data_IF_540979064837
#
_entry.id   IF_540979064837
#
_cell.length_a   1.000
_cell.length_b   1.000
_cell.length_c   1.000
_cell.angle_alpha   90.00
_cell.angle_beta   90.00
_cell.angle_gamma   90.00
#
_symmetry.space_group_name_H-M   'P 1'
#
loop_
_entity.id
_entity.type
_entity.pdbx_description
1 polymer ?
#
# COMPACT_ATOMS: atom_id res chain seq x y z
N UNK A 1 -32.17 -49.94 0.08
CA UNK A 1 -31.45 -49.05 0.84
C UNK A 1 -31.13 -47.85 0.04
N UNK A 2 -31.43 -47.24 0.78
CA UNK A 2 -31.58 -45.21 0.39
C UNK A 2 -30.85 -44.63 -0.04
N UNK A 3 -30.30 -44.06 -1.06
CA UNK A 3 -29.25 -42.62 -1.07
C UNK A 3 -29.75 -41.80 -1.08
N UNK A 4 -28.84 -41.30 0.27
CA UNK A 4 -28.44 -40.00 0.85
C UNK A 4 -28.34 -38.86 -0.20
N UNK A 5 -29.61 -37.82 -0.42
CA UNK A 5 -28.70 -36.53 -1.18
C UNK A 5 -29.43 -36.09 0.26
N UNK A 6 -28.37 -35.13 0.57
CA UNK A 6 -28.43 -33.91 1.26
C UNK A 6 -27.13 -33.58 1.26
N UNK A 7 -26.64 -32.14 1.18
CA UNK A 7 -27.11 -30.51 1.37
C UNK A 7 -26.44 -29.59 0.58
N UNK A 8 -27.07 -29.44 -0.40
CA UNK A 8 -27.32 -27.57 -0.85
C UNK A 8 -28.26 -26.74 -0.16
N UNK A 9 -27.24 -25.78 0.56
CA UNK A 9 -27.53 -24.86 0.41
C UNK A 9 -28.98 -23.99 1.36
N UNK A 10 -29.02 -23.50 2.72
CA UNK A 10 -29.90 -23.19 3.81
C UNK A 10 -30.00 -21.39 3.09
N UNK A 11 -29.22 -20.94 2.42
CA UNK A 11 -29.19 -19.52 2.26
C UNK A 11 -29.71 -18.93 0.92
N UNK A 12 -29.88 -20.07 -0.44
CA UNK A 12 -30.99 -19.95 -1.38
C UNK A 12 -32.43 -19.46 -0.71
N UNK A 13 -32.95 -20.44 0.80
CA UNK A 13 -34.07 -19.96 0.71
C UNK A 13 -34.68 -18.53 1.42
N UNK A 14 -33.23 -18.30 1.93
CA UNK A 14 -33.73 -16.77 3.01
C UNK A 14 -33.65 -15.66 1.81
N UNK A 15 -33.56 -15.88 0.36
CA UNK A 15 -33.44 -14.45 -0.19
C UNK A 15 -35.13 -14.53 -1.06
N UNK A 16 -35.68 -15.58 -1.28
CA UNK A 16 -37.16 -15.92 -2.05
C UNK A 16 -37.72 -15.30 -0.73
N UNK A 17 -37.97 -15.26 0.35
CA UNK A 17 -38.79 -15.48 1.47
C UNK A 17 -39.05 -13.42 1.32
N UNK A 18 -38.05 -12.90 1.30
CA UNK A 18 -38.17 -11.63 1.33
C UNK A 18 -38.87 -10.74 0.28
N UNK A 19 -38.90 -11.32 -1.23
CA UNK A 19 -39.60 -11.01 -2.00
C UNK A 19 -41.18 -11.10 -2.47
N UNK A 20 -41.48 -11.74 -1.66
CA UNK A 20 -43.09 -11.96 -1.40
C UNK A 20 -44.10 -11.22 -0.20
N UNK A 21 -43.27 -10.19 0.47
CA UNK A 21 -44.01 -9.93 1.66
C UNK A 21 -44.61 -8.55 0.90
N UNK A 22 -43.79 -7.77 -0.49
CA UNK A 22 -43.96 -5.93 -0.76
C UNK A 22 -45.25 -6.06 -1.44
N UNK A 23 -45.70 -6.95 -2.19
CA UNK A 23 -46.62 -7.45 -3.14
C UNK A 23 -48.26 -6.86 -3.35
N UNK A 24 -48.52 -6.44 -1.71
CA UNK A 24 -50.19 -5.93 -1.34
C UNK A 24 -50.03 -4.52 -1.43
N UNK A 25 -50.28 -4.00 -2.13
CA UNK A 25 -50.75 -2.58 -1.31
C UNK A 25 -49.47 -1.47 -2.57
N UNK A 26 -49.84 -1.38 -3.79
CA UNK A 26 -49.69 0.23 -4.37
C UNK A 26 -50.20 -0.23 -5.72
N UNK A 27 -51.30 0.20 -6.49
CA UNK A 27 -51.82 0.34 -7.90
C UNK A 27 -50.69 1.19 -8.70
N UNK A 28 -50.81 0.71 -9.40
CA UNK A 28 -50.51 1.64 -10.90
C UNK A 28 -48.61 2.74 -11.04
N UNK A 29 -48.08 1.59 -11.60
CA UNK A 29 -47.56 2.06 -12.42
C UNK A 29 -46.43 0.86 -12.75
N UNK A 30 -46.51 0.25 -14.01
CA UNK A 30 -45.51 -1.14 -14.18
C UNK A 30 -44.26 -0.13 -14.91
N UNK A 31 -42.95 0.42 -14.34
CA UNK A 31 -42.03 0.47 -15.04
C UNK A 31 -41.28 -1.23 -14.65
N UNK A 32 -40.81 -1.79 -15.45
CA UNK A 32 -40.48 -2.30 -15.94
C UNK A 32 -39.36 -3.06 -14.99
N UNK A 33 -38.93 -3.63 -13.86
CA UNK A 33 -37.93 -3.63 -13.28
C UNK A 33 -37.07 -4.99 -13.82
N UNK A 34 -35.84 -4.56 -14.45
CA UNK A 34 -35.31 -5.42 -15.46
C UNK A 34 -33.96 -5.92 -14.04
N UNK A 35 -34.61 -7.26 -13.12
CA UNK A 35 -33.72 -8.31 -13.18
C UNK A 35 -32.45 -8.20 -13.68
N UNK A 36 -31.56 -8.08 -12.91
CA UNK A 36 -30.36 -8.33 -13.70
C UNK A 36 -30.47 -9.66 -14.16
N UNK A 37 -29.66 -10.40 -15.38
CA UNK A 37 -29.80 -11.48 -15.81
C UNK A 37 -28.70 -12.40 -14.61
N UNK A 38 -29.24 -13.48 -13.97
CA UNK A 38 -27.76 -14.18 -13.36
C UNK A 38 -27.21 -14.88 -14.10
N UNK A 39 -25.60 -14.30 -14.28
CA UNK A 39 -24.55 -14.64 -14.96
C UNK A 39 -25.02 -16.21 -15.87
N UNK A 40 -24.79 -16.21 -16.81
CA UNK A 40 -24.47 -18.15 -16.90
C UNK A 40 -23.48 -18.85 -16.14
N UNK A 41 -23.34 -20.11 -16.21
CA UNK A 41 -22.45 -20.73 -15.42
C UNK A 41 -21.15 -20.70 -16.30
N UNK A 42 -21.11 -20.20 -17.39
CA UNK A 42 -20.11 -20.09 -18.71
C UNK A 42 -19.59 -18.37 -18.60
N UNK A 43 -20.27 -17.83 -18.18
CA UNK A 43 -19.94 -16.45 -17.41
C UNK A 43 -19.26 -15.94 -16.22
N UNK A 44 -19.16 -17.00 -15.65
CA UNK A 44 -18.74 -17.18 -14.32
C UNK A 44 -17.47 -18.01 -14.44
N UNK A 45 -16.55 -17.29 -15.19
CA UNK A 45 -15.96 -18.55 -15.74
C UNK A 45 -15.02 -19.20 -14.36
N UNK A 46 -15.48 -20.77 -15.17
CA UNK A 46 -15.08 -21.68 -14.20
C UNK A 46 -13.63 -21.97 -14.03
N UNK A 47 -13.66 -21.71 -12.37
CA UNK A 47 -11.99 -21.37 -11.85
C UNK A 47 -11.77 -22.67 -11.78
N UNK A 48 -11.26 -23.50 -13.12
CA UNK A 48 -10.71 -25.01 -13.53
C UNK A 48 -9.22 -25.31 -12.28
N UNK A 49 -8.78 -24.13 -11.56
CA UNK A 49 -7.58 -24.52 -10.82
C UNK A 49 -7.83 -23.20 -9.49
N UNK A 50 -6.69 -23.40 -8.73
CA UNK A 50 -6.57 -22.39 -7.75
C UNK A 50 -5.58 -21.62 -8.33
N UNK A 51 -5.86 -20.06 -8.02
CA UNK A 51 -5.40 -18.96 -8.84
C UNK A 51 -4.53 -18.34 -7.62
N UNK A 52 -3.43 -17.46 -8.08
CA UNK A 52 -2.57 -16.64 -7.36
C UNK A 52 -2.15 -15.28 -7.35
N UNK A 53 -2.73 -14.54 -6.56
CA UNK A 53 -2.57 -13.35 -6.69
C UNK A 53 -1.29 -12.61 -5.69
N UNK A 54 -0.78 -11.93 -6.28
CA UNK A 54 0.69 -10.87 -5.88
C UNK A 54 0.57 -9.92 -5.98
N UNK A 55 0.67 -8.92 -4.87
CA UNK A 55 0.64 -7.94 -4.61
C UNK A 55 2.55 -7.55 -3.86
N UNK A 56 2.78 -6.34 -4.59
CA UNK A 56 3.61 -5.45 -3.93
C UNK A 56 3.66 -4.38 -2.85
N UNK A 57 4.56 -4.67 -1.26
CA UNK A 57 4.02 -3.40 -0.60
C UNK A 57 5.50 -2.99 -0.73
N UNK A 58 5.47 -1.11 -1.06
CA UNK A 58 6.97 -0.98 -1.19
C UNK A 58 6.76 0.66 0.08
N UNK A 59 7.64 0.68 0.80
CA UNK A 59 7.82 1.19 2.05
C UNK A 59 8.04 2.81 1.62
N UNK A 60 8.66 3.96 2.39
CA UNK A 60 8.45 5.54 2.10
C UNK A 60 9.02 6.02 0.97
N UNK A 61 8.84 6.45 -0.31
CA UNK A 61 9.09 7.03 -0.82
C UNK A 61 9.13 8.65 -1.32
N UNK A 62 10.64 9.12 -0.72
CA UNK A 62 10.26 10.52 -0.50
C UNK A 62 11.08 11.13 -1.29
N UNK A 63 11.23 12.64 -1.44
CA UNK A 63 11.62 13.86 -2.38
C UNK A 63 12.15 14.93 -1.97
N UNK A 64 13.70 14.51 -1.13
CA UNK A 64 14.65 15.75 -0.76
C UNK A 64 14.82 16.26 -1.49
N UNK A 65 15.65 17.48 -1.02
CA UNK A 65 16.49 18.51 -2.06
C UNK A 65 17.41 18.06 -2.87
N UNK A 66 18.20 17.38 -2.47
CA UNK A 66 19.46 16.93 -2.94
C UNK A 66 18.70 16.03 -4.54
N UNK A 67 17.57 15.06 -4.44
CA UNK A 67 16.74 14.38 -5.33
C UNK A 67 16.14 15.22 -6.35
N UNK A 68 15.52 16.57 -5.82
CA UNK A 68 15.37 17.58 -6.69
C UNK A 68 16.27 17.67 -8.03
N UNK A 69 17.42 18.54 -7.05
CA UNK A 69 18.18 18.92 -7.96
C UNK A 69 18.98 18.21 -8.66
N UNK A 70 18.97 17.07 -8.74
CA UNK A 70 20.05 16.10 -9.06
C UNK A 70 18.94 15.08 -10.63
N UNK A 71 17.62 15.44 -10.67
CA UNK A 71 16.31 15.33 -11.25
C UNK A 71 16.06 16.66 -12.44
N UNK A 72 16.56 17.89 -12.10
CA UNK A 72 16.55 18.98 -12.81
C UNK A 72 16.62 18.86 -14.23
N UNK A 73 16.51 19.26 -14.90
CA UNK A 73 16.84 19.25 -16.67
C UNK A 73 17.41 20.29 -16.89
N UNK A 74 17.93 20.87 -18.29
CA UNK A 74 18.05 22.37 -18.82
C UNK A 74 16.36 22.84 -18.78
N UNK A 75 15.70 22.29 -18.91
CA UNK A 75 14.31 22.86 -19.57
C UNK A 75 13.22 22.86 -19.02
N UNK A 76 13.63 23.27 -17.24
CA UNK A 76 13.15 23.71 -16.09
C UNK A 76 11.50 22.19 -15.99
N UNK A 77 12.56 21.01 -16.18
CA UNK A 77 11.50 19.69 -15.86
C UNK A 77 12.21 19.21 -15.30
N UNK A 78 11.52 17.41 -14.66
CA UNK A 78 12.51 16.89 -13.97
C UNK A 78 12.72 15.03 -15.08
N UNK A 79 13.99 14.40 -14.74
CA UNK A 79 14.22 13.25 -14.81
C UNK A 79 14.38 12.25 -13.58
N UNK A 80 13.46 11.35 -13.53
CA UNK A 80 13.74 10.04 -12.67
C UNK A 80 14.00 8.74 -13.65
N UNK A 81 14.04 8.62 -14.81
CA UNK A 81 14.21 7.69 -15.34
C UNK A 81 14.76 6.25 -14.58
N UNK A 82 16.30 6.72 -14.07
CA UNK A 82 17.11 6.01 -13.28
C UNK A 82 16.41 5.38 -12.20
N UNK A 83 15.51 5.77 -11.48
CA UNK A 83 15.09 5.35 -10.14
C UNK A 83 14.09 3.79 -10.01
N UNK A 84 13.59 4.05 -11.21
CA UNK A 84 13.19 2.18 -10.58
C UNK A 84 13.82 1.55 -11.86
N UNK A 85 14.39 1.47 -12.58
CA UNK A 85 15.55 0.45 -13.91
C UNK A 85 15.23 -0.96 -12.82
N UNK A 86 15.88 -0.46 -12.30
CA UNK A 86 16.30 -2.29 -11.42
C UNK A 86 15.40 -2.91 -10.79
N UNK A 87 14.08 -2.50 -10.47
CA UNK A 87 13.22 -3.15 -9.62
C UNK A 87 12.21 -3.08 -11.10
N UNK A 88 11.55 -2.36 -11.70
CA UNK A 88 11.35 -2.79 -12.96
C UNK A 88 10.45 -3.94 -13.20
N UNK A 89 10.93 -5.00 -13.06
CA UNK A 89 10.97 -6.20 -13.65
C UNK A 89 10.22 -7.32 -12.52
N UNK A 90 10.24 -6.65 -10.74
CA UNK A 90 9.40 -7.00 -10.04
C UNK A 90 8.14 -5.95 -9.92
N UNK A 91 7.95 -4.87 -10.47
CA UNK A 91 6.63 -4.33 -10.55
C UNK A 91 6.14 -4.77 -11.30
N UNK A 92 6.60 -5.40 -12.60
CA UNK A 92 5.67 -6.40 -13.87
C UNK A 92 5.03 -6.80 -13.43
N UNK A 93 5.85 -8.02 -13.00
CA UNK A 93 5.51 -9.49 -12.57
C UNK A 93 4.37 -9.55 -11.44
N UNK A 94 3.60 -8.35 -10.67
CA UNK A 94 2.89 -8.33 -9.51
C UNK A 94 1.51 -7.94 -10.08
N UNK A 95 0.02 -8.34 -9.63
CA UNK A 95 -0.74 -7.81 -10.07
C UNK A 95 -1.46 -6.73 -9.32
N UNK A 96 -0.60 -6.26 -8.10
CA UNK A 96 -0.96 -4.89 -8.10
C UNK A 96 0.33 -4.56 -7.02
N UNK A 97 0.71 -3.14 -7.16
CA UNK A 97 2.05 -2.72 -6.32
C UNK A 97 1.27 -1.33 -5.85
N UNK A 98 1.95 -1.32 -4.24
CA UNK A 98 1.02 -0.34 -3.62
C UNK A 98 2.54 0.23 -2.85
N UNK A 99 2.59 1.27 -2.45
CA UNK A 99 3.76 2.15 -2.06
C UNK A 99 3.47 3.71 -1.34
N UNK A 100 3.75 3.84 0.07
CA UNK A 100 4.19 5.32 0.62
C UNK A 100 4.43 6.43 0.04
N UNK A 101 3.56 7.45 -0.26
CA UNK A 101 3.77 8.37 -0.96
C UNK A 101 4.10 9.77 0.20
N UNK A 102 5.53 10.19 0.55
CA UNK A 102 5.94 10.86 1.65
C UNK A 102 6.52 12.04 1.26
N UNK A 103 5.39 12.88 0.89
CA UNK A 103 5.51 14.27 0.18
C UNK A 103 4.50 14.25 -0.17
N UNK A 104 4.04 16.05 -0.32
CA UNK A 104 3.07 16.66 -1.13
C UNK A 104 3.25 17.28 -2.65
N UNK A 105 2.43 17.21 -3.16
CA UNK A 105 2.72 17.77 -4.43
C UNK A 105 2.08 19.17 -4.66
N UNK A 106 3.05 20.05 -3.84
CA UNK A 106 1.91 21.53 -3.25
C UNK A 106 2.54 22.40 -5.11
N UNK A 107 2.97 22.24 -5.84
CA UNK A 107 3.45 22.94 -6.85
C UNK A 107 4.88 24.16 -6.45
N UNK A 108 5.38 24.73 -7.21
CA UNK A 108 6.47 25.71 -7.22
C UNK A 108 6.28 27.13 -5.84
N UNK A 109 7.44 27.13 -5.14
CA UNK A 109 9.10 26.53 -5.52
C UNK A 109 8.96 25.01 -4.91
N UNK A 110 9.44 23.58 -5.10
CA UNK A 110 9.69 22.54 -5.16
C UNK A 110 10.63 22.54 -3.63
N UNK A 111 10.72 21.90 -2.71
CA UNK A 111 11.36 21.86 -1.34
C UNK A 111 11.24 20.34 -1.17
N UNK A 112 12.67 20.25 -0.56
CA UNK A 112 12.69 19.16 0.49
C UNK A 112 12.23 18.67 2.03
N UNK A 113 13.03 18.09 2.37
CA UNK A 113 12.95 18.79 4.16
C UNK A 113 13.48 20.02 4.35
N UNK A 114 12.62 20.56 5.81
CA UNK A 114 11.45 19.88 6.50
C UNK A 114 10.33 20.11 5.90
N UNK A 115 9.86 20.68 5.08
CA UNK A 115 8.29 20.80 4.09
C UNK A 115 8.48 20.31 2.79
N UNK A 116 8.62 18.98 2.64
CA UNK A 116 8.26 18.47 0.85
C UNK A 116 7.41 19.09 0.24
N UNK A 117 7.72 19.65 -0.83
CA UNK A 117 6.80 20.25 -2.25
C UNK A 117 7.64 19.32 -3.48
N UNK A 118 7.08 18.15 -3.98
CA UNK A 118 7.71 17.53 -4.91
C UNK A 118 6.94 18.01 -5.94
N UNK A 119 7.79 18.11 -6.97
CA UNK A 119 7.59 17.63 -8.42
C UNK A 119 6.77 16.82 -9.18
N UNK A 120 5.62 17.44 -9.47
CA UNK A 120 4.55 16.22 -10.06
C UNK A 120 4.92 16.02 -11.00
N UNK A 121 5.93 15.47 -11.78
CA UNK A 121 6.75 14.86 -12.52
C UNK A 121 7.25 13.26 -11.53
N UNK A 122 7.50 13.78 -10.47
CA UNK A 122 7.66 12.77 -9.73
C UNK A 122 6.76 11.67 -9.58
N UNK A 123 5.32 12.22 -9.40
CA UNK A 123 4.02 11.32 -8.93
C UNK A 123 4.09 10.29 -10.37
N UNK A 124 3.65 11.43 -11.48
CA UNK A 124 3.86 10.48 -12.57
C UNK A 124 4.85 9.62 -13.32
N UNK A 125 5.72 9.81 -13.23
CA UNK A 125 7.05 8.61 -13.36
C UNK A 125 6.88 7.55 -12.05
N UNK A 126 6.66 7.62 -11.01
CA UNK A 126 5.78 6.54 -9.77
C UNK A 126 4.86 5.71 -10.69
N UNK A 127 3.67 6.43 -11.32
CA UNK A 127 2.57 5.59 -11.84
C UNK A 127 3.13 5.11 -13.15
N UNK A 128 3.66 6.00 -13.72
CA UNK A 128 4.36 5.45 -15.11
C UNK A 128 5.39 3.44 -15.04
N UNK A 129 6.34 3.85 -13.60
CA UNK A 129 6.87 2.46 -13.40
C UNK A 129 5.92 1.80 -12.37
N UNK A 130 4.58 1.17 -12.83
CA UNK A 130 3.61 0.72 -12.23
C UNK A 130 3.14 0.86 -10.61
N UNK A 131 3.35 1.56 -10.13
CA UNK A 131 2.97 1.65 -8.76
C UNK A 131 1.04 1.87 -8.55
N UNK A 132 0.26 1.45 -8.79
CA UNK A 132 -0.95 1.47 -8.35
C UNK A 132 -1.85 1.88 -7.56
N UNK A 133 -1.41 1.96 -6.18
CA UNK A 133 -2.02 2.46 -4.98
C UNK A 133 -1.36 3.31 -4.39
N UNK A 134 -1.62 4.32 -4.51
CA UNK A 134 -0.82 5.32 -3.52
C UNK A 134 -1.07 5.89 -2.14
N UNK A 135 -0.37 5.48 -1.02
CA UNK A 135 -0.75 5.40 0.32
C UNK A 135 -0.38 7.47 0.42
N UNK A 136 -1.06 7.45 1.40
CA UNK A 136 -1.09 9.37 1.60
C UNK A 136 -1.23 9.81 3.06
N UNK A 137 -2.04 8.96 3.63
CA UNK A 137 -1.49 9.36 5.24
C UNK A 137 -0.14 8.69 5.86
N UNK A 138 0.58 9.75 5.97
CA UNK A 138 1.54 10.17 6.50
C UNK A 138 2.14 11.21 7.11
N UNK A 139 3.02 11.68 7.94
CA UNK A 139 3.33 12.76 8.47
C UNK A 139 3.96 14.25 7.72
N UNK A 140 4.02 13.72 6.58
CA UNK A 140 4.49 15.04 5.73
C UNK A 140 3.09 15.53 4.66
N UNK A 141 2.23 14.60 4.84
CA UNK A 141 0.78 14.91 3.95
C UNK A 141 0.58 16.80 4.06
N UNK A 142 0.54 17.22 5.12
CA UNK A 142 0.56 18.79 5.89
C UNK A 142 1.34 19.08 5.66
N UNK A 143 2.37 19.15 5.10
CA UNK A 143 3.59 19.82 5.14
C UNK A 143 3.56 21.19 4.34
N UNK A 144 2.87 21.14 3.68
CA UNK A 144 2.27 22.20 2.79
C UNK A 144 0.61 23.18 2.84
N UNK A 145 0.47 22.68 4.40
CA UNK A 145 -1.21 22.83 4.60
C UNK A 145 -2.09 22.37 4.09
N UNK A 146 -3.72 22.58 4.53
CA UNK A 146 -4.42 21.98 3.93
C UNK A 146 -4.13 22.03 1.83
N UNK A 147 -4.35 23.61 1.61
CA UNK A 147 -3.61 24.18 0.39
C UNK A 147 -2.79 22.99 -0.36
N UNK A 148 -1.94 22.52 0.36
CA UNK A 148 -0.63 21.70 0.13
C UNK A 148 -1.47 20.16 -0.38
N UNK A 149 -2.42 19.44 0.70
CA UNK A 149 -3.18 18.31 0.60
C UNK A 149 -3.95 18.73 -0.58
N UNK A 150 -5.21 19.38 -0.32
CA UNK A 150 -5.67 19.78 -1.69
C UNK A 150 -5.46 19.51 -3.05
N UNK A 151 -4.19 20.38 -3.59
CA UNK A 151 -3.51 20.41 -4.78
C UNK A 151 -2.99 18.43 -4.92
N UNK A 152 -2.76 18.34 -3.89
CA UNK A 152 -1.78 16.83 -3.54
C UNK A 152 -2.82 16.07 -4.40
N UNK A 153 -3.83 15.93 -3.42
CA UNK A 153 -5.10 15.02 -4.40
C UNK A 153 -5.72 15.41 -5.82
N UNK A 154 -5.68 16.55 -6.16
CA UNK A 154 -6.25 17.05 -7.11
C UNK A 154 -5.37 16.41 -8.05
N UNK A 155 -3.52 16.49 -8.14
CA UNK A 155 -3.11 15.94 -8.86
C UNK A 155 -3.33 14.09 -9.25
N UNK A 156 -3.21 13.72 -8.09
CA UNK A 156 -3.74 12.19 -7.88
C UNK A 156 -5.35 11.83 -8.75
N UNK A 157 -5.85 12.63 -8.82
CA UNK A 157 -7.13 12.28 -9.43
C UNK A 157 -6.57 12.63 -10.97
N UNK A 158 -6.09 13.57 -10.93
CA UNK A 158 -5.36 13.89 -12.70
C UNK A 158 -5.05 13.04 -12.88
N UNK A 159 -4.12 12.11 -12.52
CA UNK A 159 -3.13 11.09 -12.75
C UNK A 159 -4.14 9.52 -12.93
N UNK A 160 -5.14 9.61 -12.11
CA UNK A 160 -6.31 8.44 -12.22
C UNK A 160 -7.13 8.38 -13.61
N UNK A 161 -7.13 9.88 -14.20
CA UNK A 161 -8.10 10.01 -15.46
C UNK A 161 -7.17 9.75 -16.54
N UNK A 162 -5.74 8.75 -16.51
CA UNK A 162 -4.53 8.41 -17.25
C UNK A 162 -4.12 7.46 -16.86
N UNK A 163 -3.96 6.83 -15.86
CA UNK A 163 -3.52 5.41 -15.64
C UNK A 163 -4.58 5.10 -14.30
N UNK A 164 -4.39 3.84 -14.46
CA UNK A 164 -5.41 2.84 -13.09
C UNK A 164 -5.09 3.37 -11.59
N UNK A 165 -4.67 3.91 -11.58
CA UNK A 165 -4.01 4.40 -10.27
C UNK A 165 -5.15 4.71 -9.41
N UNK A 166 -5.15 4.12 -7.88
CA UNK A 166 -5.98 4.55 -6.92
C UNK A 166 -5.00 5.35 -5.87
N UNK A 167 -5.99 6.42 -5.25
CA UNK A 167 -5.35 6.69 -3.56
C UNK A 167 -6.13 6.47 -2.52
N UNK A 168 -5.54 5.96 -1.46
CA UNK A 168 -6.34 6.63 0.23
C UNK A 168 -4.86 6.77 0.90
N UNK A 169 -5.34 7.06 2.21
CA UNK A 169 -5.25 8.20 3.34
C UNK A 169 -5.90 9.06 3.58
N UNK A 170 -5.98 9.70 2.37
CA UNK A 170 -6.42 11.36 2.79
C UNK A 170 -7.57 11.78 1.77
N UNK A 171 -8.71 12.30 1.77
CA UNK A 171 -9.76 12.90 1.30
C UNK A 171 -9.62 14.07 1.52
N UNK A 172 -10.84 14.72 0.16
CA UNK A 172 -10.99 16.29 0.04
C UNK A 172 -12.33 16.67 0.45
N UNK A 173 -13.26 15.65 1.00
CA UNK A 173 -14.35 15.50 1.45
C UNK A 173 -14.85 14.21 2.15
N UNK A 174 -16.37 14.45 2.53
CA UNK A 174 -16.66 13.46 2.98
C UNK A 174 -17.23 11.74 1.76
N UNK A 175 -17.69 11.92 1.01
CA UNK A 175 -17.64 11.26 -0.27
C UNK A 175 -16.79 10.75 -1.01
N UNK A 176 -15.49 11.33 -1.17
CA UNK A 176 -13.86 10.32 -1.26
C UNK A 176 -13.56 9.78 0.05
N UNK A 177 -13.76 10.57 1.30
CA UNK A 177 -13.05 9.21 2.49
C UNK A 177 -13.76 7.98 2.58
N UNK A 178 -15.75 8.07 2.29
CA UNK A 178 -16.44 6.85 2.20
C UNK A 178 -15.87 5.83 1.07
N UNK A 179 -15.52 6.31 -0.08
CA UNK A 179 -15.08 5.64 -1.39
C UNK A 179 -13.51 5.46 -1.14
N UNK A 180 -12.98 5.74 -0.26
CA UNK A 180 -11.42 5.46 0.21
C UNK A 180 -10.64 4.91 1.14
N UNK A 181 -11.57 4.92 2.11
CA UNK A 181 -11.33 4.27 3.43
C UNK A 181 -12.37 3.55 4.04
N UNK A 182 -12.60 2.11 3.70
CA UNK A 182 -11.71 0.99 3.17
C UNK A 182 -11.71 1.52 1.66
N UNK A 183 -10.16 1.51 0.96
CA UNK A 183 -10.43 1.49 -0.59
C UNK A 183 -10.41 -0.06 -1.08
N UNK A 184 -11.90 -0.59 -1.60
CA UNK A 184 -12.03 -1.86 -1.96
C UNK A 184 -11.54 -1.77 -3.30
N UNK A 185 -10.47 -2.85 -3.93
CA UNK A 185 -10.14 -2.85 -5.30
C UNK A 185 -10.65 -4.38 -5.36
N UNK A 186 -11.14 -4.94 -6.95
CA UNK A 186 -10.66 -6.28 -7.40
C UNK A 186 -10.03 -6.48 -7.98
N UNK A 187 -8.95 -7.25 -7.87
CA UNK A 187 -8.00 -8.17 -8.54
C UNK A 187 -7.95 -9.45 -8.99
N UNK A 188 -8.13 -10.30 -9.73
CA UNK A 188 -8.04 -11.82 -10.52
C UNK A 188 -9.59 -12.34 -9.50
N UNK A 189 -10.45 -11.38 -9.83
CA UNK A 189 -11.77 -11.54 -8.59
C UNK A 189 -11.57 -12.46 -6.82
N UNK A 190 -10.66 -11.64 -6.52
CA UNK A 190 -10.41 -11.29 -4.80
C UNK A 190 -10.64 -9.90 -4.72
N UNK A 191 -11.78 -9.82 -3.49
CA UNK A 191 -11.34 -8.39 -3.00
C UNK A 191 -10.96 -8.08 -2.27
N UNK A 192 -10.12 -6.77 -2.53
CA UNK A 192 -9.52 -6.49 -1.47
C UNK A 192 -9.26 -5.18 -0.68
N UNK A 193 -9.87 -4.88 0.50
CA UNK A 193 -9.97 -3.72 1.53
C UNK A 193 -8.36 -3.26 1.69
N UNK A 194 -8.37 -1.43 1.31
CA UNK A 194 -6.79 -1.23 1.69
C UNK A 194 -7.20 -0.20 2.55
N UNK A 195 -6.74 0.01 4.13
CA UNK A 195 -6.70 1.09 5.20
C UNK A 195 -5.50 1.54 5.26
N UNK A 196 -5.62 2.46 4.86
CA UNK A 196 -3.82 3.70 5.19
C UNK A 196 -4.18 4.71 6.50
N UNK A 197 -3.53 4.65 6.98
CA UNK A 197 -3.93 5.35 8.11
C UNK A 197 -1.97 6.08 9.02
N UNK A 198 -2.34 7.24 9.26
CA UNK A 198 -0.95 8.02 10.18
C UNK A 198 -0.91 7.52 11.72
N UNK A 199 -0.32 7.74 12.30
CA UNK A 199 -0.27 8.66 13.48
C UNK A 199 -0.08 9.65 14.02
N UNK A 200 0.24 10.49 12.85
CA UNK A 200 0.06 12.14 12.91
C UNK A 200 0.81 12.81 12.01
N UNK A 201 0.65 14.01 11.78
CA UNK A 201 1.24 15.22 10.95
C UNK A 201 2.49 15.99 11.61
N UNK A 202 3.41 16.28 11.11
CA UNK A 202 4.47 17.18 11.40
C UNK A 202 3.80 18.59 11.73
N UNK A 203 3.08 18.81 10.60
CA UNK A 203 2.58 20.39 10.73
C UNK A 203 0.59 19.83 11.01
N UNK A 204 0.17 21.04 12.18
CA UNK A 204 -0.95 20.84 12.54
C UNK A 204 -2.06 20.64 11.16
N UNK A 205 -3.18 20.05 11.57
CA UNK A 205 -4.42 19.84 10.74
C UNK A 205 -5.54 20.96 10.45
N UNK A 206 -5.91 21.36 9.41
CA UNK A 206 -6.92 21.95 9.48
C UNK A 206 -8.42 21.15 9.95
N UNK A 207 -9.70 21.88 11.05
CA UNK A 207 -10.67 21.38 10.95
C UNK A 207 -11.82 20.48 10.13
N UNK A 208 -11.08 21.69 8.65
CA UNK A 208 -12.28 21.34 7.50
C UNK A 208 -11.35 20.63 6.60
N UNK A 209 -12.29 20.16 5.67
CA UNK A 209 -11.37 19.19 4.42
C UNK A 209 -10.05 19.93 3.72
N UNK A 210 -9.36 19.27 3.27
CA UNK A 210 -9.23 18.18 2.89
C UNK A 210 -8.56 17.48 4.76
N UNK A 211 -8.61 15.87 5.11
CA UNK A 211 -8.83 15.51 5.78
C UNK A 211 -7.77 14.14 5.21
N UNK A 212 -6.75 13.69 6.49
CA UNK A 212 -6.38 12.64 6.38
C UNK A 212 -5.95 11.70 7.48
N UNK A 213 -6.62 10.26 7.64
CA UNK A 213 -6.62 8.84 7.88
C UNK A 213 -6.04 9.09 9.46
N UNK A 214 -6.24 9.14 10.99
CA UNK A 214 -5.48 9.11 12.21
C UNK A 214 -5.41 7.57 12.68
N UNK A 215 -4.64 7.11 12.94
CA UNK A 215 -4.89 5.69 13.75
C UNK A 215 -5.53 5.79 15.36
N UNK A 216 -5.09 7.45 15.70
CA UNK A 216 -5.44 7.29 17.32
C UNK A 216 -7.02 7.59 16.87
N UNK A 217 -7.78 7.65 16.13
CA UNK A 217 -8.96 7.65 15.70
C UNK A 217 -9.83 6.25 15.87
N UNK A 218 -10.15 5.50 16.74
CA UNK A 218 -10.24 3.94 16.99
C UNK A 218 -11.80 3.71 16.35
N UNK A 219 -12.74 5.23 16.24
CA UNK A 219 -13.92 5.14 15.44
C UNK A 219 -13.89 4.86 14.37
N UNK A 220 -13.55 5.67 13.52
CA UNK A 220 -12.91 5.59 12.12
C UNK A 220 -12.63 4.69 12.09
N UNK A 221 -11.22 3.85 12.56
CA UNK A 221 -10.58 2.79 12.08
C UNK A 221 -11.55 1.66 12.09
N UNK A 222 -12.46 1.52 13.32
CA UNK A 222 -13.05 0.19 13.44
C UNK A 222 -14.18 0.73 12.63
N UNK A 223 -14.69 1.45 12.16
CA UNK A 223 -15.68 1.44 11.22
C UNK A 223 -14.90 0.93 10.21
N UNK A 224 -14.08 1.98 9.34
CA UNK A 224 -13.62 1.27 7.86
C UNK A 224 -13.05 -0.12 8.31
N UNK A 225 -12.91 -0.94 9.48
CA UNK A 225 -12.29 -2.30 9.56
C UNK A 225 -13.69 -3.00 9.33
N UNK A 226 -15.17 -2.80 9.77
CA UNK A 226 -16.05 -3.26 9.67
C UNK A 226 -16.73 -3.11 7.99
N UNK A 227 -16.21 -2.16 7.36
CA UNK A 227 -16.60 -2.09 6.01
C UNK A 227 -15.83 -2.74 4.96
N UNK A 228 -14.61 -2.90 5.53
CA UNK A 228 -14.04 -3.65 4.60
C UNK A 228 -14.30 -5.33 5.03
N UNK A 229 -14.65 -5.70 6.80
CA UNK A 229 -14.96 -7.03 6.45
C UNK A 229 -16.15 -7.48 5.73
N UNK A 230 -17.21 -6.54 5.43
CA UNK A 230 -18.36 -6.79 4.98
C UNK A 230 -18.48 -6.69 3.23
N UNK A 231 -17.18 -6.28 2.92
CA UNK A 231 -17.12 -5.99 1.33
C UNK A 231 -15.97 -6.75 0.70
N UNK A 232 -15.08 -6.94 1.36
CA UNK A 232 -13.99 -7.90 0.82
C UNK A 232 -13.64 -9.16 1.59
N UNK A 233 -12.64 -9.87 0.68
CA UNK A 233 -12.12 -10.94 1.19
C UNK A 233 -11.35 -11.15 1.69
N UNK A 234 -9.94 -9.91 1.62
CA UNK A 234 -9.01 -9.84 2.29
C UNK A 234 -8.78 -8.29 2.96
N UNK A 235 -8.38 -8.08 4.06
CA UNK A 235 -8.25 -6.60 5.00
C UNK A 235 -6.95 -6.40 4.92
N UNK A 236 -6.18 -5.25 4.08
CA UNK A 236 -5.06 -4.91 4.47
C UNK A 236 -4.97 -3.86 5.01
N UNK A 237 -3.96 -3.53 6.49
CA UNK A 237 -3.94 -2.39 6.98
C UNK A 237 -2.55 -1.93 6.28
N UNK A 238 -2.69 -0.57 6.02
CA UNK A 238 -1.31 0.17 5.92
C UNK A 238 -0.89 1.07 6.81
N UNK A 239 -0.52 1.13 8.33
CA UNK A 239 -0.45 2.02 9.00
C UNK A 239 0.91 3.05 8.74
N UNK A 240 1.29 4.07 8.98
CA UNK A 240 2.11 5.08 8.74
C UNK A 240 2.30 5.63 10.18
N UNK A 241 3.65 4.37 11.26
CA UNK A 241 3.45 4.59 12.81
C UNK A 241 4.50 4.31 13.18
N UNK A 242 5.30 4.09 14.66
CA UNK A 242 6.90 3.76 14.83
C UNK A 242 7.60 5.39 15.63
N UNK A 243 8.79 4.66 15.80
CA UNK A 243 9.59 5.56 16.30
C UNK A 243 10.64 5.67 15.55
N UNK A 244 11.28 6.82 14.50
CA UNK A 244 12.35 7.29 13.72
C UNK A 244 13.83 6.26 13.91
N UNK A 245 14.15 5.61 12.90
CA UNK A 245 15.44 4.68 13.04
C UNK A 245 15.33 3.71 14.13
N UNK A 246 14.77 3.36 14.68
CA UNK A 246 14.68 1.69 15.81
C UNK A 246 14.20 0.89 14.39
N UNK A 247 15.42 -0.21 14.39
CA UNK A 247 15.26 -1.08 13.52
C UNK A 247 14.42 -2.28 14.63
N UNK A 248 13.49 -1.89 15.58
CA UNK A 248 12.77 -2.82 16.36
C UNK A 248 11.41 -2.74 16.74
N UNK A 249 10.35 -3.12 16.32
CA UNK A 249 9.04 -2.22 16.46
C UNK A 249 8.73 -1.88 18.45
N UNK A 250 8.38 -1.08 18.67
CA UNK A 250 8.23 -0.55 19.85
C UNK A 250 6.54 -1.15 20.65
N UNK A 251 6.56 -0.91 21.83
CA UNK A 251 4.93 -1.19 22.43
C UNK A 251 4.14 -0.91 21.96
N UNK A 252 3.91 0.56 21.36
CA UNK A 252 2.88 1.35 21.20
C UNK A 252 2.38 0.59 19.39
N UNK A 253 3.31 0.31 18.39
CA UNK A 253 3.15 -0.57 17.83
C UNK A 253 2.58 -1.68 17.76
N UNK A 254 3.30 -2.97 18.54
CA UNK A 254 2.51 -4.00 19.17
C UNK A 254 0.68 -4.19 19.31
N UNK A 255 0.84 -2.82 19.92
CA UNK A 255 -0.82 -2.71 20.50
C UNK A 255 -1.70 -2.53 19.87
N UNK A 256 -1.06 -1.38 18.73
CA UNK A 256 -1.76 -1.27 18.07
C UNK A 256 -2.14 -2.47 16.27
N UNK A 257 -0.95 -2.90 16.51
CA UNK A 257 -1.28 -4.51 15.50
C UNK A 257 -2.24 -5.41 15.82
N UNK A 258 -1.80 -5.75 17.13
CA UNK A 258 -2.56 -6.71 17.66
C UNK A 258 -4.15 -6.07 18.14
N UNK A 259 -4.45 -4.96 17.96
CA UNK A 259 -6.08 -4.09 17.88
C UNK A 259 -6.64 -4.28 16.54
N UNK A 260 -5.68 -4.29 15.68
CA UNK A 260 -5.91 -4.09 14.02
C UNK A 260 -6.69 -5.68 13.99
N UNK A 261 -5.74 -6.73 14.03
CA UNK A 261 -5.82 -7.77 13.85
C UNK A 261 -6.78 -8.32 15.10
N UNK A 262 -7.71 -7.88 15.62
CA UNK A 262 -8.47 -8.04 16.87
C UNK A 262 -9.73 -8.19 15.69
N UNK A 263 -9.58 -6.71 15.47
CA UNK A 263 -10.78 -5.94 14.79
C UNK A 263 -10.69 -6.26 12.97
N UNK A 264 -10.63 -7.13 12.34
CA UNK A 264 -10.78 -7.57 11.25
C UNK A 264 -9.24 -7.04 9.81
N UNK A 265 -8.51 -7.12 10.42
CA UNK A 265 -6.98 -6.73 9.71
C UNK A 265 -6.57 -8.40 9.21
N UNK A 266 -6.67 -8.62 8.31
CA UNK A 266 -6.04 -10.11 7.89
C UNK A 266 -4.52 -10.13 7.87
N UNK A 267 -3.69 -8.65 7.08
CA UNK A 267 -2.40 -8.41 6.83
C UNK A 267 -2.49 -6.98 7.12
N UNK A 268 -0.83 -6.55 7.75
CA UNK A 268 -0.37 -5.52 8.60
C UNK A 268 1.26 -4.77 8.09
N UNK A 269 0.98 -4.10 7.19
CA UNK A 269 2.52 -3.63 6.76
C UNK A 269 2.44 -1.90 7.12
N UNK A 270 3.33 -1.47 7.69
CA UNK A 270 3.76 -0.68 8.01
C UNK A 270 5.20 0.44 7.39
N UNK A 271 5.18 1.68 7.84
CA UNK A 271 5.60 2.47 7.23
C UNK A 271 6.19 3.81 8.19
N UNK A 272 6.94 3.85 8.13
CA UNK A 272 7.43 5.87 9.09
C UNK A 272 9.04 5.45 9.73
N UNK A 273 9.46 4.32 9.97
CA UNK A 273 10.55 4.60 10.82
C UNK A 273 11.65 5.34 9.69
N UNK A 274 11.32 4.78 8.57
CA UNK A 274 12.89 4.87 7.55
C UNK A 274 13.95 4.26 7.38
N UNK A 275 13.74 3.03 8.52
CA UNK A 275 14.46 1.66 8.37
C UNK A 275 13.39 0.39 8.51
N UNK A 276 13.82 -0.42 7.96
CA UNK A 276 13.78 -1.84 8.08
C UNK A 276 13.29 -2.27 9.45
N UNK A 277 12.08 -2.48 9.94
CA UNK A 277 12.08 -3.23 11.18
C UNK A 277 11.62 -4.37 11.38
N UNK A 278 11.65 -5.35 12.38
CA UNK A 278 11.23 -6.59 12.17
C UNK A 278 9.87 -6.96 12.14
N UNK A 279 9.50 -8.51 11.80
CA UNK A 279 8.31 -8.64 11.45
C UNK A 279 8.10 -10.24 11.97
N UNK A 280 6.25 -10.29 12.30
CA UNK A 280 6.02 -11.18 12.94
C UNK A 280 4.46 -11.88 12.52
N UNK A 281 4.10 -12.99 12.96
CA UNK A 281 2.74 -13.06 13.02
C UNK A 281 1.92 -13.52 14.33
N UNK A 282 0.89 -12.84 14.14
CA UNK A 282 -0.09 -12.48 14.88
C UNK A 282 -0.87 -13.55 14.97
N UNK A 283 -1.94 -14.45 15.89
CA UNK A 283 -2.35 -15.31 16.04
C UNK A 283 -3.66 -15.13 17.10
N UNK A 284 -4.71 -14.96 16.29
CA UNK A 284 -5.90 -14.12 16.94
C UNK A 284 -7.11 -15.40 16.69
N UNK A 285 -7.79 -16.04 17.28
CA UNK A 285 -8.42 -16.77 16.74
C UNK A 285 -8.43 -18.00 16.02
N UNK A 286 -7.12 -18.85 15.97
CA UNK A 286 -6.84 -19.42 14.90
C UNK A 286 -6.67 -19.16 13.97
N UNK A 287 -6.47 -17.84 13.47
CA UNK A 287 -5.71 -16.68 12.39
C UNK A 287 -4.50 -16.38 12.15
N UNK A 288 -3.70 -16.53 11.39
CA UNK A 288 -2.23 -16.34 11.44
C UNK A 288 -2.41 -15.04 10.39
N UNK A 289 -2.03 -13.59 11.32
CA UNK A 289 -1.63 -11.97 10.34
C UNK A 289 -0.20 -11.81 10.63
N UNK A 290 -0.10 -11.83 9.07
CA UNK A 290 1.24 -11.53 9.04
C UNK A 290 1.60 -10.06 9.57
N UNK A 291 2.39 -9.38 10.04
CA UNK A 291 2.75 -8.36 10.42
C UNK A 291 4.34 -7.72 9.72
N UNK A 292 4.58 -6.92 9.30
CA UNK A 292 6.00 -6.20 8.97
C UNK A 292 5.96 -4.74 8.93
N UNK A 293 6.82 -4.27 10.78
CA UNK A 293 6.26 -3.24 11.13
C UNK A 293 6.69 -2.12 10.89
N UNK A 294 8.06 -2.33 9.92
CA UNK A 294 8.60 -1.03 8.72
C UNK A 294 8.97 -1.60 7.72
N UNK A 295 8.72 -1.25 6.35
CA UNK A 295 9.59 -1.27 4.96
C UNK A 295 10.70 -0.66 5.05
N UNK A 296 10.73 0.52 5.64
CA UNK A 296 11.81 1.20 5.22
C UNK A 296 12.00 2.23 4.33
N UNK A 297 12.67 3.10 4.16
CA UNK A 297 12.85 3.80 2.68
C UNK A 297 13.01 3.08 1.46
N UNK A 298 12.23 3.38 0.42
CA UNK A 298 12.31 2.59 -1.18
C UNK A 298 13.08 3.57 -1.68
N UNK A 299 13.08 5.21 -1.72
CA UNK A 299 14.10 6.20 -2.05
C UNK A 299 14.43 7.38 -1.19
N UNK A 300 15.49 7.86 -0.88
CA UNK A 300 15.24 8.91 0.12
C UNK A 300 16.80 9.66 -0.52
N UNK A 301 16.85 10.63 0.42
CA UNK A 301 18.18 11.18 0.68
C UNK A 301 18.67 11.55 2.19
N UNK A 302 17.99 10.42 2.98
CA UNK A 302 17.83 10.51 4.36
C UNK A 302 19.63 10.08 5.02
N UNK A 303 20.32 10.87 5.66
CA UNK A 303 21.66 10.68 6.05
C UNK A 303 21.56 9.44 7.43
N UNK A 304 20.66 9.61 8.32
CA UNK A 304 20.80 8.45 9.25
C UNK A 304 21.38 7.15 9.16
N UNK A 305 21.84 6.07 9.80
CA UNK A 305 22.16 5.00 10.10
C UNK A 305 20.66 4.02 9.49
N UNK A 306 21.66 3.18 8.31
CA UNK A 306 20.19 2.30 7.90
C UNK A 306 19.12 2.70 6.90
N UNK A 307 19.02 4.15 6.81
CA UNK A 307 18.17 4.90 6.16
C UNK A 307 17.85 4.48 4.19
N UNK A 308 19.16 4.11 4.02
CA UNK A 308 19.51 3.49 2.79
C UNK A 308 18.63 2.32 2.56
N UNK A 309 18.51 1.24 3.21
CA UNK A 309 18.15 -0.02 3.14
C UNK A 309 16.85 0.16 3.26
N UNK A 310 15.57 -0.48 2.31
CA UNK A 310 14.09 -0.53 2.41
C UNK A 310 14.06 -2.29 2.00
N UNK A 311 13.12 -2.90 2.37
CA UNK A 311 12.08 -3.73 1.63
C UNK A 311 10.64 -3.41 0.64
N UNK A 312 11.25 -4.13 -0.15
CA UNK A 312 9.55 -4.55 -0.90
C UNK A 312 9.01 -6.42 -0.39
N UNK A 313 8.01 -5.67 0.42
CA UNK A 313 7.12 -6.90 1.02
C UNK A 313 6.07 -7.40 -0.68
N UNK A 314 6.39 -8.97 -0.72
CA UNK A 314 5.63 -9.52 -1.52
C UNK A 314 4.40 -10.40 -0.38
N UNK A 315 3.19 -10.38 -0.69
CA UNK A 315 2.18 -10.46 -0.53
C UNK A 315 1.18 -11.71 -1.56
N UNK A 316 1.57 -12.73 -1.45
CA UNK A 316 0.72 -13.63 -2.00
C UNK A 316 -0.83 -14.38 -1.65
N UNK A 317 -1.85 -13.91 -2.28
CA UNK A 317 -3.22 -14.66 -2.34
C UNK A 317 -3.52 -15.50 -2.85
N UNK A 318 -4.15 -17.23 -2.31
CA UNK A 318 -4.57 -18.00 -3.06
C UNK A 318 -5.96 -17.97 -2.77
N UNK A 319 -6.34 -17.56 -4.40
CA UNK A 319 -7.47 -18.11 -4.20
C UNK A 319 -8.03 -19.47 -4.72
N UNK A 320 -9.04 -20.47 -4.03
CA UNK A 320 -9.35 -21.56 -4.36
C UNK A 320 -10.15 -21.64 -4.90
N UNK A 321 -10.81 -23.14 -5.64
CA UNK A 321 -11.43 -23.66 -6.56
C UNK A 321 -13.03 -22.86 -6.03
N UNK A 322 -12.56 -23.15 -4.51
CA UNK A 322 -14.29 -23.30 -3.77
C UNK A 322 -14.60 -21.66 -3.83
N UNK A 323 -14.04 -20.59 -3.78
CA UNK A 323 -14.05 -18.98 -3.61
C UNK A 323 -13.40 -19.26 -2.86
N UNK A 324 -12.81 -19.79 -1.99
CA UNK A 324 -12.28 -19.39 -0.40
C UNK A 324 -10.85 -18.86 -0.94
N UNK A 325 -10.41 -17.61 0.26
CA UNK A 325 -8.86 -17.36 0.05
C UNK A 325 -8.29 -17.44 1.28
N UNK A 326 -6.94 -17.68 0.71
CA UNK A 326 -5.72 -17.94 1.60
C UNK A 326 -4.44 -17.13 2.09
N UNK A 327 -4.49 -16.23 2.72
CA UNK A 327 -3.20 -15.20 2.89
C UNK A 327 -1.32 -16.32 2.94
N UNK A 328 -0.18 -16.30 2.17
CA UNK A 328 0.86 -16.61 2.40
C UNK A 328 1.38 -15.93 3.24
N UNK A 329 2.49 -16.61 3.80
CA UNK A 329 3.86 -15.45 4.50
C UNK A 329 4.11 -14.84 3.57
N UNK A 330 4.66 -13.84 4.22
CA UNK A 330 5.16 -12.51 3.56
C UNK A 330 6.39 -12.88 3.22
N UNK A 331 7.10 -12.27 1.58
CA UNK A 331 8.11 -12.59 1.18
C UNK A 331 8.97 -11.83 1.46
N UNK A 332 10.13 -11.02 1.41
CA UNK A 332 10.94 -10.06 1.06
C UNK A 332 12.00 -10.01 0.49
N UNK A 333 12.38 -8.72 -0.45
CA UNK A 333 13.11 -8.24 -1.47
C UNK A 333 13.91 -7.18 -0.45
N UNK A 334 15.10 -7.13 -0.51
CA UNK A 334 15.66 -5.85 0.35
C UNK A 334 16.43 -5.00 -0.60
N UNK A 335 16.01 -3.69 -0.29
CA UNK A 335 16.22 -2.83 -1.34
C UNK A 335 17.42 -1.64 -0.96
N UNK A 336 18.01 -1.48 -1.96
CA UNK A 336 19.20 -0.05 -1.20
C UNK A 336 18.92 0.74 -1.95
N UNK A 337 18.77 2.12 -1.75
CA UNK A 337 18.43 3.56 -2.58
C UNK A 337 20.56 4.32 -2.64
N UNK A 338 20.85 3.64 -3.59
CA UNK A 338 22.09 4.28 -4.28
C UNK A 338 21.91 5.73 -4.66
N UNK A 339 22.63 6.49 -4.12
CA UNK A 339 22.68 7.77 -4.79
C UNK A 339 23.91 7.87 -5.31
N UNK A 340 23.86 9.60 -6.22
CA UNK A 340 24.63 9.67 -7.23
C UNK A 340 26.32 9.85 -6.89
N UNK A 341 27.01 9.23 -7.55
CA UNK A 341 28.55 8.15 -7.60
C UNK A 341 28.18 7.05 -6.53
N UNK A 342 27.27 6.44 -6.36
CA UNK A 342 27.49 5.34 -5.88
C UNK A 342 27.50 4.09 -6.85
N UNK A 343 26.71 3.35 -7.15
CA UNK A 343 26.22 2.67 -8.25
C UNK A 343 26.25 3.41 -9.89
N UNK A 344 25.83 4.43 -9.47
CA UNK A 344 25.96 5.39 -10.57
C UNK A 344 25.75 6.56 -9.97
N UNK A 345 25.83 7.55 -11.53
CA UNK A 345 25.59 9.02 -11.10
C UNK A 345 24.07 10.02 -11.09
N UNK A 346 23.28 8.60 -10.52
CA UNK A 346 21.89 9.43 -10.22
C UNK A 346 21.74 8.77 -9.16
N UNK A 347 20.35 8.90 -8.56
CA UNK A 347 19.69 8.11 -7.10
C UNK A 347 19.07 6.76 -7.91
N UNK A 348 18.95 5.90 -7.49
CA UNK A 348 18.39 4.18 -8.48
C UNK A 348 18.15 3.48 -7.10
N UNK A 349 16.84 2.44 -6.82
CA UNK A 349 16.61 1.50 -6.73
C UNK A 349 17.29 0.19 -6.87
N UNK A 350 18.17 -0.44 -6.21
CA UNK A 350 18.85 -2.01 -6.67
C UNK A 350 18.12 -2.72 -5.40
N UNK A 351 17.32 -4.05 -5.88
CA UNK A 351 17.16 -5.14 -5.27
C UNK A 351 18.59 -5.68 -5.14
N UNK A 352 18.97 -5.86 -3.21
CA UNK A 352 19.94 -6.36 -2.96
C UNK A 352 20.92 -7.70 -3.83
N UNK A 353 19.98 -8.60 -3.56
CA UNK A 353 20.37 -10.07 -4.25
C UNK A 353 21.00 -10.09 -5.48
N UNK A 354 20.34 -8.88 -6.12
CA UNK A 354 20.58 -9.01 -7.84
C UNK A 354 22.06 -8.07 -7.82
N UNK A 355 22.52 -7.73 -6.19
CA UNK A 355 23.65 -6.99 -6.61
C UNK A 355 24.72 -7.18 -5.96
N UNK A 356 24.63 -8.04 -4.44
CA UNK A 356 25.13 -8.73 -3.83
C UNK A 356 26.42 -9.40 -4.60
N UNK A 357 27.97 -9.18 -4.71
CA UNK A 357 28.82 -9.67 -5.56
C UNK A 357 29.58 -9.18 -6.49
N UNK A 358 28.66 -7.88 -6.56
CA UNK A 358 29.25 -7.03 -8.31
C UNK A 358 29.93 -5.94 -7.54
N UNK A 359 31.02 -5.95 -6.97
CA UNK A 359 31.38 -5.09 -6.15
C UNK A 359 32.01 -3.87 -7.60
N UNK A 360 32.67 -4.54 -8.65
CA UNK A 360 33.50 -4.33 -9.40
C UNK A 360 32.46 -3.43 -10.31
N UNK A 361 31.25 -3.33 -9.92
CA UNK A 361 30.31 -2.60 -11.35
C UNK A 361 29.52 -1.41 -10.68
N UNK A 362 30.33 -0.98 -9.37
CA UNK A 362 29.87 0.12 -8.77
C UNK A 362 30.70 1.20 -9.27
N UNK A 363 30.58 2.55 -9.31
CA UNK A 363 31.34 3.77 -9.43
C UNK A 363 32.15 3.67 -7.73
N UNK A 364 31.50 4.21 -7.38
CA UNK A 364 31.29 4.20 -5.92
C UNK A 364 32.07 2.97 -5.17
N UNK A 365 32.84 2.25 -4.89
CA UNK A 365 32.66 1.48 -4.53
C UNK A 365 32.41 0.89 -2.58
N UNK A 366 33.12 2.64 -2.17
CA UNK A 366 32.62 2.90 -0.85
C UNK A 366 31.29 2.24 -0.31
N UNK A 367 30.45 3.24 -1.49
CA UNK A 367 28.89 2.59 -1.24
C UNK A 367 28.67 1.36 -1.60
N UNK A 368 29.14 0.15 -1.98
CA UNK A 368 29.14 -1.43 -2.08
C UNK A 368 29.26 -1.57 -0.96
N UNK A 369 30.26 -1.46 -0.13
CA UNK A 369 30.72 -1.68 1.20
C UNK A 369 30.10 -1.22 1.87
N UNK A 370 29.09 -0.37 2.01
CA UNK A 370 28.26 0.56 3.36
C UNK A 370 26.67 -0.44 2.71
N UNK A 371 26.23 -0.60 1.79
CA UNK A 371 25.06 -1.45 1.07
C UNK A 371 25.34 -2.74 2.02
N UNK A 372 26.87 -3.22 1.63
CA UNK A 372 26.79 -4.57 2.35
C UNK A 372 26.72 -4.96 3.20
N UNK A 373 27.61 -4.22 4.15
CA UNK A 373 27.90 -4.07 5.89
C UNK A 373 26.13 -3.34 6.69
N UNK A 374 25.67 -2.91 5.63
CA UNK A 374 24.48 -1.97 5.76
C UNK A 374 23.25 -3.58 5.91
N UNK A 375 23.47 -3.97 5.16
CA UNK A 375 22.38 -5.24 4.61
C UNK A 375 22.64 -6.21 5.92
N UNK A 376 24.04 -6.32 6.10
CA UNK A 376 23.95 -7.66 7.17
C UNK A 376 23.51 -7.09 8.54
N UNK A 377 24.02 -5.98 8.91
CA UNK A 377 23.60 -5.34 10.35
C UNK A 377 22.37 -5.60 10.40
N UNK A 378 21.30 -4.91 9.29
CA UNK A 378 19.81 -4.47 9.36
C UNK A 378 19.22 -6.23 9.33
N UNK A 379 19.48 -7.49 8.80
CA UNK A 379 19.07 -8.50 8.49
C UNK A 379 19.19 -9.76 9.96
N UNK A 380 20.62 -8.85 10.69
CA UNK A 380 20.76 -9.51 11.82
C UNK A 380 20.04 -9.07 13.01
N UNK A 381 19.93 -7.63 13.01
CA UNK A 381 18.88 -6.90 13.65
C UNK A 381 17.40 -7.27 14.11
N UNK A 382 17.21 -7.12 12.57
CA UNK A 382 15.43 -7.47 12.37
C UNK A 382 15.05 -9.04 12.05
N UNK A 383 15.82 -9.99 12.05
CA UNK A 383 15.59 -10.94 11.86
C UNK A 383 14.87 -11.32 10.36
N UNK A 384 14.98 -10.40 9.67
CA UNK A 384 14.26 -10.74 8.02
C UNK A 384 15.54 -11.28 7.28
N UNK A 385 14.74 -12.41 6.76
CA UNK A 385 15.43 -13.08 5.47
C UNK A 385 14.85 -12.81 3.97
N UNK A 386 15.77 -12.57 3.50
CA UNK A 386 15.41 -12.91 1.85
C UNK A 386 14.91 -13.89 1.43
N UNK A 387 14.07 -13.94 0.75
CA UNK A 387 13.74 -14.87 -0.15
C UNK A 387 14.18 -15.13 -1.53
#
# INVERSE_FOLDING_TARGET
>A
MPCTLNTVSSHIIKFVSIILLIATGYGAMAQSIRIPEIPSASELGAISKDDTLTLRVLGDMMMHQQQITAAATKEDSCNFDSYFTHIQKYLDSSDLNIANMEFTLAGKPHTGYPTFSAPDEYARHIADCGIDIFLTANNHIYDKGGKGLSRTLDIYRELQKKSDIRFTGSASDQTEFESTTPLVIEVKGVKIALINATYGTNLGTDRHWPKTNYLNNRTMMGNALKVAEAQADITIVLPHWGEEYQLRHNHDQAEKAKWLAENGADIIIGSHPHVVQDAESIVIDGRKIPVAYSLGNVISNMSAANTQTGLMATVKIIRKINGSVEVLPLEFTYLWCSRPGGYCNSYTILPLKDFLGSREEWYGKWEYDKMATTYTRVAEKTGIKEN
#
